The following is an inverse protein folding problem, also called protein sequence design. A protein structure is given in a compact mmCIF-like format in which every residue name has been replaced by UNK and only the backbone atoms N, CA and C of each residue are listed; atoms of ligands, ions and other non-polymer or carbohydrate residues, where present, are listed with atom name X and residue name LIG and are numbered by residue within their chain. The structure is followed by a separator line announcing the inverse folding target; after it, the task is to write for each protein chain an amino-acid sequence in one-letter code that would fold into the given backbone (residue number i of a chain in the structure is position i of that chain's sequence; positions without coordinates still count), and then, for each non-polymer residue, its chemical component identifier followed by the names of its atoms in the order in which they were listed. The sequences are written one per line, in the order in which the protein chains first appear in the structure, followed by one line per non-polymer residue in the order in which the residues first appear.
data_IF_908063741274
#
_entry.id   IF_908063741274
#
_cell.length_a   1.000
_cell.length_b   1.000
_cell.length_c   1.000
_cell.angle_alpha   90.00
_cell.angle_beta   90.00
_cell.angle_gamma   90.00
#
_symmetry.space_group_name_H-M   'P 1'
#
loop_
_entity.id
_entity.type
_entity.pdbx_description
1 polymer ?
#
# COMPACT_ATOMS: atom_id res chain seq x y z
N UNK A 1 -67.60 33.39 -14.61
CA UNK A 1 -66.67 34.44 -13.77
C UNK A 1 -65.97 34.78 -13.98
N UNK A 2 -65.33 35.40 -14.75
CA UNK A 2 -63.78 35.65 -15.16
C UNK A 2 -63.24 37.30 -14.66
N UNK A 3 -62.94 37.38 -14.16
CA UNK A 3 -62.55 38.89 -13.10
C UNK A 3 -61.27 39.70 -14.72
N UNK A 4 -61.82 40.68 -15.37
CA UNK A 4 -60.83 41.09 -16.38
C UNK A 4 -60.21 42.45 -15.46
N UNK A 5 -58.55 42.29 -14.91
CA UNK A 5 -58.41 43.48 -14.70
C UNK A 5 -58.04 44.58 -15.90
N UNK A 6 -58.31 45.87 -15.69
CA UNK A 6 -58.51 46.98 -16.53
C UNK A 6 -57.72 48.07 -15.88
N UNK A 7 -56.98 48.14 -16.89
CA UNK A 7 -55.53 49.54 -16.16
C UNK A 7 -56.01 50.16 -17.39
N UNK A 8 -56.27 51.53 -16.82
CA UNK A 8 -56.59 52.70 -17.21
C UNK A 8 -55.30 53.40 -17.43
N UNK A 9 -54.77 54.11 -18.54
CA UNK A 9 -54.14 54.15 -19.28
C UNK A 9 -54.43 56.29 -19.48
N UNK A 10 -54.30 56.90 -18.90
CA UNK A 10 -55.10 58.50 -19.40
C UNK A 10 -53.49 58.95 -20.16
N UNK A 11 -54.11 59.23 -21.33
CA UNK A 11 -52.88 60.53 -22.30
C UNK A 11 -53.75 61.03 -23.11
N UNK A 12 -54.26 62.40 -23.34
CA UNK A 12 -55.16 62.74 -23.76
C UNK A 12 -54.23 62.90 -25.85
N UNK A 13 -55.28 62.47 -26.55
CA UNK A 13 -55.39 63.32 -27.54
C UNK A 13 -56.58 62.61 -28.73
N UNK A 14 -57.64 63.77 -29.27
CA UNK A 14 -58.55 63.15 -30.07
C UNK A 14 -58.61 62.95 -31.47
N UNK A 15 -58.93 61.65 -31.79
CA UNK A 15 -59.67 61.14 -32.88
C UNK A 15 -58.70 61.70 -34.10
N UNK A 16 -58.58 59.88 -34.59
CA UNK A 16 -58.77 59.28 -35.88
C UNK A 16 -59.20 57.74 -36.12
N UNK A 17 -59.93 57.25 -36.63
CA UNK A 17 -60.73 55.80 -36.53
C UNK A 17 -59.92 55.02 -37.54
N UNK A 18 -58.98 54.92 -37.17
CA UNK A 18 -57.96 53.58 -37.76
C UNK A 18 -58.60 52.42 -37.47
N UNK A 19 -59.32 51.29 -38.34
CA UNK A 19 -59.91 50.19 -38.17
C UNK A 19 -58.85 49.16 -38.16
N UNK A 20 -58.11 49.22 -36.77
CA UNK A 20 -56.72 48.20 -36.89
C UNK A 20 -57.96 46.76 -36.65
N UNK A 21 -58.12 45.84 -37.59
CA UNK A 21 -58.50 44.86 -37.32
C UNK A 21 -56.95 44.49 -36.81
N UNK A 22 -56.78 43.44 -35.13
CA UNK A 22 -56.19 43.20 -34.53
C UNK A 22 -56.24 41.71 -35.15
N UNK A 23 -54.54 41.41 -36.42
CA UNK A 23 -54.13 40.55 -36.42
C UNK A 23 -53.87 39.65 -35.04
N UNK A 24 -54.41 39.43 -34.37
CA UNK A 24 -54.44 38.13 -33.18
C UNK A 24 -53.57 36.76 -34.09
N UNK A 25 -52.73 37.60 -34.52
CA UNK A 25 -51.83 36.29 -34.80
C UNK A 25 -51.05 35.91 -32.84
N UNK A 26 -51.65 35.56 -32.07
CA UNK A 26 -51.19 34.86 -30.93
C UNK A 26 -50.38 33.77 -31.23
N UNK A 27 -49.03 34.22 -30.64
CA UNK A 27 -48.34 32.95 -30.81
C UNK A 27 -48.91 31.73 -30.44
N UNK A 28 -48.52 30.69 -31.93
CA UNK A 28 -49.24 29.71 -31.21
C UNK A 28 -48.94 29.41 -29.74
N UNK A 29 -49.64 28.88 -28.96
CA UNK A 29 -48.98 28.38 -27.83
C UNK A 29 -48.49 26.61 -27.91
N UNK A 30 -48.46 26.48 -28.94
CA UNK A 30 -48.19 24.76 -29.68
C UNK A 30 -46.82 24.46 -30.32
N UNK A 31 -45.93 24.40 -28.84
CA UNK A 31 -45.19 23.17 -28.87
C UNK A 31 -45.49 22.84 -27.28
N UNK A 32 -45.49 21.20 -26.79
CA UNK A 32 -44.79 20.41 -25.72
C UNK A 32 -43.19 21.41 -25.28
N UNK A 33 -43.72 22.34 -24.11
CA UNK A 33 -41.79 22.77 -23.75
C UNK A 33 -41.67 21.49 -22.93
N UNK A 34 -40.86 20.66 -23.57
CA UNK A 34 -40.40 19.80 -22.33
C UNK A 34 -39.80 20.06 -20.69
N UNK A 35 -40.25 19.55 -19.89
CA UNK A 35 -40.37 19.32 -18.47
C UNK A 35 -39.54 18.10 -18.12
N UNK A 36 -38.69 17.35 -18.79
CA UNK A 36 -38.23 16.09 -18.20
C UNK A 36 -36.64 16.74 -18.48
N UNK A 37 -35.65 16.34 -17.21
CA UNK A 37 -34.31 16.76 -17.42
C UNK A 37 -33.70 15.58 -17.87
N UNK A 38 -32.31 15.69 -18.31
CA UNK A 38 -31.66 14.74 -18.96
C UNK A 38 -31.69 13.58 -18.11
N UNK A 39 -30.85 12.18 -18.56
CA UNK A 39 -30.81 11.36 -17.46
C UNK A 39 -28.81 11.14 -17.97
N UNK A 40 -27.96 11.62 -16.88
CA UNK A 40 -26.61 10.85 -17.27
C UNK A 40 -26.42 9.94 -16.79
N UNK A 41 -25.38 8.89 -17.27
CA UNK A 41 -24.26 7.72 -16.56
C UNK A 41 -22.95 7.78 -16.77
N UNK A 42 -21.98 7.19 -16.11
CA UNK A 42 -21.29 7.37 -15.66
C UNK A 42 -20.46 5.94 -16.10
N UNK A 43 -19.42 5.82 -16.77
CA UNK A 43 -18.37 4.39 -16.99
C UNK A 43 -17.43 4.48 -16.60
N UNK A 44 -17.38 4.12 -15.09
CA UNK A 44 -16.38 3.41 -14.05
C UNK A 44 -16.60 2.47 -13.31
N UNK A 45 -14.95 1.91 -13.19
CA UNK A 45 -15.51 0.04 -12.88
C UNK A 45 -14.42 0.22 -11.63
N UNK A 46 -14.96 1.43 -10.69
CA UNK A 46 -14.23 0.93 -9.39
C UNK A 46 -13.15 0.33 -8.79
N UNK A 47 -12.00 0.10 -9.89
CA UNK A 47 -10.51 -0.44 -9.84
C UNK A 47 -9.54 0.63 -9.44
N UNK A 48 -8.21 0.69 -9.07
CA UNK A 48 -7.24 1.26 -9.23
C UNK A 48 -6.70 1.55 -10.61
N UNK A 49 -6.46 2.67 -10.91
CA UNK A 49 -5.75 2.86 -11.94
C UNK A 49 -4.23 3.69 -11.51
N UNK A 50 -2.62 3.62 -12.35
CA UNK A 50 -1.84 3.62 -12.44
C UNK A 50 -1.39 5.02 -12.79
N UNK A 51 -1.61 4.90 -14.08
CA UNK A 51 -1.61 6.28 -14.87
C UNK A 51 -3.17 7.46 -14.85
N UNK A 52 -3.10 8.75 -15.34
CA UNK A 52 -4.19 9.54 -15.81
C UNK A 52 -5.25 9.10 -16.42
N UNK A 53 -6.55 9.08 -15.88
CA UNK A 53 -7.54 8.20 -16.76
C UNK A 53 -8.66 9.11 -16.97
N UNK A 54 -9.20 9.11 -17.94
CA UNK A 54 -10.66 10.02 -18.10
C UNK A 54 -12.00 9.08 -18.19
N UNK A 55 -13.01 9.57 -17.17
CA UNK A 55 -14.10 8.89 -16.80
C UNK A 55 -15.10 9.48 -17.94
N UNK A 56 -16.16 8.33 -18.56
CA UNK A 56 -16.75 8.94 -19.82
C UNK A 56 -17.96 9.43 -19.11
N UNK A 57 -18.91 10.05 -19.50
CA UNK A 57 -20.07 10.69 -19.09
C UNK A 57 -21.05 10.59 -20.61
N UNK A 58 -22.27 9.86 -20.53
CA UNK A 58 -22.86 9.85 -21.39
C UNK A 58 -24.52 10.25 -21.17
N UNK A 59 -24.58 11.39 -21.64
CA UNK A 59 -26.37 11.75 -21.06
C UNK A 59 -27.75 11.11 -22.58
N UNK A 60 -28.26 11.41 -22.01
CA UNK A 60 -29.79 11.59 -22.93
C UNK A 60 -30.88 12.06 -22.12
N UNK A 61 -31.33 12.81 -23.39
CA UNK A 61 -32.54 13.61 -23.40
C UNK A 61 -34.11 13.23 -24.31
N UNK A 62 -35.17 12.72 -24.01
CA UNK A 62 -36.16 12.46 -25.15
C UNK A 62 -36.75 13.40 -25.86
N UNK A 63 -37.13 14.93 -25.42
CA UNK A 63 -37.47 15.66 -26.51
C UNK A 63 -36.94 16.63 -26.70
N UNK A 64 -35.97 17.80 -25.90
CA UNK A 64 -35.00 18.83 -26.03
C UNK A 64 -33.78 18.02 -26.84
N UNK A 65 -33.53 16.81 -26.36
CA UNK A 65 -32.21 16.43 -26.49
C UNK A 65 -31.30 17.46 -25.55
N UNK A 66 -29.93 16.72 -25.40
CA UNK A 66 -29.00 17.75 -24.10
C UNK A 66 -28.25 18.21 -24.75
N UNK A 67 -28.54 19.66 -23.91
CA UNK A 67 -27.27 21.05 -24.41
C UNK A 67 -26.29 20.68 -24.00
N UNK A 68 -25.83 20.61 -22.85
CA UNK A 68 -24.90 20.31 -22.20
C UNK A 68 -24.25 19.34 -20.87
N UNK A 69 -23.36 18.41 -21.18
CA UNK A 69 -22.74 17.77 -20.11
C UNK A 69 -22.17 18.61 -18.78
N UNK A 70 -21.98 18.46 -17.27
CA UNK A 70 -21.46 19.12 -16.64
C UNK A 70 -20.69 18.45 -15.47
N UNK A 71 -19.73 18.85 -15.25
CA UNK A 71 -19.17 18.00 -14.16
C UNK A 71 -18.12 18.67 -12.95
N UNK A 72 -17.76 18.16 -11.73
CA UNK A 72 -16.41 18.99 -11.11
C UNK A 72 -16.20 17.78 -10.48
N UNK A 73 -14.55 17.80 -10.38
CA UNK A 73 -14.18 16.33 -9.75
C UNK A 73 -13.58 17.45 -8.53
N UNK A 74 -13.59 16.69 -7.52
CA UNK A 74 -13.21 16.78 -6.25
C UNK A 74 -13.43 18.36 -5.46
N UNK A 75 -14.56 18.87 -5.73
CA UNK A 75 -15.66 19.62 -5.51
C UNK A 75 -14.58 20.83 -6.07
N UNK A 76 -14.07 20.87 -7.22
CA UNK A 76 -12.95 22.24 -7.82
C UNK A 76 -14.36 22.60 -8.57
N UNK A 77 -13.70 23.25 -9.84
CA UNK A 77 -14.42 24.17 -10.51
C UNK A 77 -15.52 23.42 -11.66
N UNK A 78 -16.77 23.84 -12.00
CA UNK A 78 -17.59 23.31 -12.83
C UNK A 78 -17.27 23.21 -14.13
N UNK A 79 -16.89 22.12 -14.93
CA UNK A 79 -16.71 22.11 -16.30
C UNK A 79 -17.75 21.06 -16.82
N UNK A 80 -17.55 21.98 -18.63
CA UNK A 80 -18.17 21.70 -19.24
C UNK A 80 -17.60 20.32 -20.15
N UNK A 81 -18.30 19.32 -20.63
CA UNK A 81 -17.91 18.02 -21.37
C UNK A 81 -17.43 18.88 -23.04
N UNK A 82 -18.47 19.65 -23.19
CA UNK A 82 -18.43 20.18 -24.67
C UNK A 82 -17.08 20.99 -24.83
N UNK A 83 -16.75 21.72 -23.57
CA UNK A 83 -14.84 22.71 -24.06
C UNK A 83 -13.99 21.71 -22.84
N UNK A 84 -13.99 20.95 -22.23
CA UNK A 84 -12.70 20.43 -21.07
C UNK A 84 -12.94 19.16 -21.54
N UNK A 85 -13.75 18.29 -22.78
CA UNK A 85 -13.55 17.01 -22.60
C UNK A 85 -14.84 15.77 -21.43
N UNK A 86 -14.00 14.65 -21.27
CA UNK A 86 -14.57 13.95 -20.47
C UNK A 86 -13.81 14.03 -18.67
N UNK A 87 -14.50 14.17 -17.86
CA UNK A 87 -13.36 14.41 -16.46
C UNK A 87 -12.04 13.42 -16.74
N UNK A 88 -10.57 14.44 -16.38
CA UNK A 88 -9.55 13.53 -16.43
C UNK A 88 -9.23 13.83 -14.94
N UNK A 89 -9.02 12.35 -14.36
CA UNK A 89 -8.25 12.06 -13.01
C UNK A 89 -6.41 12.21 -13.27
N UNK A 90 -5.83 13.26 -12.60
CA UNK A 90 -4.55 13.55 -12.42
C UNK A 90 -4.48 12.89 -10.70
N UNK A 91 -5.05 13.65 -10.03
CA UNK A 91 -4.87 13.47 -8.39
C UNK A 91 -4.71 11.74 -7.63
N UNK A 92 -3.58 11.69 -6.98
CA UNK A 92 -3.81 9.92 -6.29
C UNK A 92 -4.18 10.34 -5.02
N UNK A 93 -5.03 9.28 -4.79
CA UNK A 93 -5.41 8.99 -3.80
C UNK A 93 -6.94 7.81 -4.22
N UNK A 94 -7.46 7.48 -3.15
CA UNK A 94 -8.57 6.23 -3.00
C UNK A 94 -9.72 6.97 -3.08
N UNK A 95 -10.02 8.37 -2.56
CA UNK A 95 -11.29 8.82 -1.96
C UNK A 95 -11.69 10.21 -3.28
N UNK A 96 -11.05 10.34 -4.45
CA UNK A 96 -11.53 11.08 -5.81
C UNK A 96 -13.35 11.40 -5.51
N UNK A 97 -13.68 12.76 -5.84
CA UNK A 97 -15.18 12.25 -6.10
C UNK A 97 -15.45 13.15 -7.39
N UNK A 98 -16.42 12.70 -7.99
CA UNK A 98 -16.87 13.59 -9.38
C UNK A 98 -18.43 13.58 -9.03
N UNK A 99 -18.31 14.83 -9.13
CA UNK A 99 -20.23 15.45 -8.91
C UNK A 99 -20.20 15.57 -11.09
N UNK A 100 -21.74 15.15 -11.07
CA UNK A 100 -22.06 15.21 -12.75
C UNK A 100 -23.55 15.47 -12.66
N UNK A 101 -23.96 15.83 -14.17
CA UNK A 101 -24.87 16.40 -14.04
C UNK A 101 -25.26 16.97 -15.42
N UNK A 102 -26.71 17.20 -16.03
CA UNK A 102 -26.80 17.53 -17.61
C UNK A 102 -27.78 18.67 -18.06
N UNK A 103 -27.62 19.12 -18.74
CA UNK A 103 -29.24 20.44 -18.94
C UNK A 103 -29.45 20.04 -20.49
N UNK A 104 -31.10 20.43 -20.63
CA UNK A 104 -31.63 20.05 -22.43
C UNK A 104 -31.63 21.20 -22.87
N UNK A 105 -31.94 20.90 -24.04
CA UNK A 105 -32.16 22.28 -24.93
C UNK A 105 -33.14 23.17 -24.29
N UNK A 106 -34.34 23.20 -23.66
CA UNK A 106 -35.29 23.78 -22.70
C UNK A 106 -34.74 24.22 -21.53
N UNK A 107 -33.67 24.14 -21.33
CA UNK A 107 -33.07 24.50 -19.85
C UNK A 107 -33.32 23.72 -18.59
N UNK A 108 -34.40 22.65 -18.88
CA UNK A 108 -34.31 21.43 -17.64
C UNK A 108 -32.92 20.59 -17.06
N UNK A 109 -32.36 21.16 -15.72
CA UNK A 109 -31.19 20.48 -15.12
C UNK A 109 -31.35 19.34 -14.18
N UNK A 110 -30.43 18.23 -14.51
CA UNK A 110 -30.69 17.35 -13.96
C UNK A 110 -30.44 16.94 -12.44
N UNK A 111 -31.91 16.95 -11.51
CA UNK A 111 -31.92 17.35 -9.92
C UNK A 111 -31.96 16.10 -9.56
N UNK A 112 -31.31 15.87 -8.08
CA UNK A 112 -30.16 16.27 -7.77
C UNK A 112 -29.08 15.80 -8.82
N UNK A 113 -27.87 16.63 -9.04
CA UNK A 113 -26.87 16.04 -9.72
C UNK A 113 -26.05 14.62 -9.09
N UNK A 114 -26.22 13.86 -9.73
CA UNK A 114 -25.05 12.30 -9.17
C UNK A 114 -23.74 12.84 -8.64
N UNK A 115 -23.14 11.99 -7.86
CA UNK A 115 -22.29 12.07 -6.63
C UNK A 115 -21.48 10.51 -7.33
N UNK A 116 -20.47 10.58 -7.40
CA UNK A 116 -19.16 9.34 -8.29
C UNK A 116 -18.31 9.46 -6.71
N UNK A 117 -18.10 8.43 -5.94
CA UNK A 117 -16.95 8.51 -4.91
C UNK A 117 -16.15 7.26 -5.46
N UNK A 118 -15.44 7.48 -4.62
CA UNK A 118 -14.08 6.19 -3.97
C UNK A 118 -13.28 5.93 -5.76
N UNK A 119 -12.85 7.51 -6.26
CA UNK A 119 -12.66 6.94 -7.44
C UNK A 119 -10.99 6.86 -7.17
N UNK A 120 -9.99 5.88 -7.77
CA UNK A 120 -8.97 5.49 -7.14
C UNK A 120 -7.79 5.43 -8.17
N UNK A 121 -6.69 6.03 -7.89
CA UNK A 121 -5.33 6.40 -8.93
C UNK A 121 -4.36 6.50 -7.94
N UNK A 122 -3.41 5.91 -8.58
CA UNK A 122 -2.04 5.36 -7.86
C UNK A 122 -1.03 5.16 -8.69
N UNK A 123 -0.03 6.42 -9.10
CA UNK A 123 0.85 6.56 -9.71
C UNK A 123 2.28 6.03 -9.03
N UNK A 124 2.76 5.83 -7.92
CA UNK A 124 3.80 5.83 -6.61
C UNK A 124 4.36 4.74 -6.83
N UNK A 125 5.06 4.70 -7.28
CA UNK A 125 5.84 3.12 -6.95
C UNK A 125 5.66 2.59 -5.43
N UNK A 126 5.60 1.21 -4.77
CA UNK A 126 5.55 1.12 -3.51
C UNK A 126 7.54 0.64 -3.27
N UNK A 127 7.65 1.39 -2.15
CA UNK A 127 9.03 1.36 -1.00
C UNK A 127 9.27 0.57 -0.50
N UNK A 128 10.55 -0.02 -0.67
CA UNK A 128 11.38 -0.99 0.49
C UNK A 128 12.28 -1.83 0.72
N UNK A 129 12.56 -2.67 0.97
CA UNK A 129 14.44 -3.28 1.25
C UNK A 129 14.26 -4.33 1.35
N UNK A 130 15.78 -5.36 1.12
CA UNK A 130 15.87 -6.68 1.44
C UNK A 130 17.10 -6.34 1.66
N UNK A 131 17.51 -7.56 3.11
CA UNK A 131 18.83 -7.95 3.72
C UNK A 131 18.87 -9.62 3.66
N UNK A 132 20.09 -9.80 3.60
CA UNK A 132 20.01 -11.61 3.53
C UNK A 132 20.91 -11.83 4.78
N UNK A 133 20.80 -12.75 5.17
CA UNK A 133 21.25 -12.99 6.40
C UNK A 133 20.91 -12.75 8.08
N UNK A 134 19.96 -11.17 7.96
CA UNK A 134 20.38 -10.27 8.77
C UNK A 134 21.90 -9.29 8.75
N UNK A 135 22.10 -8.88 7.12
CA UNK A 135 23.53 -8.59 6.69
C UNK A 135 24.83 -9.25 7.01
N UNK A 136 25.08 -10.70 6.94
CA UNK A 136 26.19 -11.37 6.91
C UNK A 136 27.02 -11.06 5.94
N UNK A 137 28.02 -10.78 5.91
CA UNK A 137 29.16 -10.58 4.72
C UNK A 137 29.17 -11.60 3.61
N UNK A 138 29.09 -13.33 4.53
CA UNK A 138 29.55 -14.12 3.55
C UNK A 138 28.47 -15.01 4.49
N UNK A 139 28.17 -16.58 3.61
CA UNK A 139 27.57 -17.88 3.97
C UNK A 139 28.21 -19.36 3.64
N UNK A 140 28.18 -20.11 3.87
CA UNK A 140 28.66 -21.65 3.69
C UNK A 140 27.23 -22.16 3.08
N UNK A 141 26.45 -21.68 3.28
CA UNK A 141 24.84 -22.64 3.02
C UNK A 141 24.14 -21.39 1.79
N UNK A 142 23.80 -22.38 0.30
CA UNK A 142 22.84 -21.65 -0.71
C UNK A 142 21.09 -21.78 0.33
N UNK A 143 21.19 -21.79 0.93
CA UNK A 143 19.57 -21.45 2.03
C UNK A 143 20.08 -20.52 3.34
N UNK A 144 19.27 -19.10 2.19
CA UNK A 144 19.21 -18.10 2.86
C UNK A 144 17.89 -17.69 3.70
N UNK A 145 18.12 -16.78 4.70
CA UNK A 145 17.16 -16.17 5.39
C UNK A 145 17.11 -14.49 4.91
N UNK A 146 15.97 -14.08 4.11
CA UNK A 146 15.88 -13.25 3.76
C UNK A 146 15.41 -12.06 4.69
N UNK A 147 15.49 -10.67 5.13
CA UNK A 147 14.49 -9.94 5.67
C UNK A 147 14.31 -8.66 4.47
N UNK A 148 13.03 -8.49 5.09
CA UNK A 148 12.30 -7.80 3.62
C UNK A 148 11.62 -6.37 4.37
N UNK A 149 11.01 -5.32 4.29
CA UNK A 149 10.09 -4.46 4.15
C UNK A 149 9.59 -3.95 2.98
N UNK A 150 8.37 -3.49 3.18
CA UNK A 150 7.24 -3.16 2.03
C UNK A 150 6.37 -2.04 2.76
N UNK A 151 6.07 -0.74 1.64
CA UNK A 151 5.19 -0.13 2.31
C UNK A 151 4.32 0.60 0.88
N UNK A 152 3.42 1.26 0.83
CA UNK A 152 3.00 1.54 0.13
C UNK A 152 2.12 2.79 0.31
N UNK A 153 1.31 4.06 0.19
CA UNK A 153 0.94 4.88 1.18
C UNK A 153 -0.12 4.89 0.51
N UNK A 154 -0.70 4.99 -0.96
CA UNK A 154 -1.79 5.11 -1.24
C UNK A 154 -2.52 3.89 -1.72
N UNK A 155 -2.33 3.58 -2.91
CA UNK A 155 -3.15 1.89 -2.53
C UNK A 155 -2.76 0.52 -1.83
N UNK A 156 -1.41 0.71 -1.00
CA UNK A 156 -1.31 -0.33 -0.30
C UNK A 156 -0.38 -1.70 -1.13
N UNK A 157 0.02 -2.33 -0.89
CA UNK A 157 1.17 -3.20 -1.26
C UNK A 157 0.42 -4.75 -1.20
N UNK A 158 0.25 -5.01 -2.23
CA UNK A 158 -0.58 -6.42 -3.05
C UNK A 158 -0.16 -7.41 -3.08
N UNK A 159 1.28 -7.50 -4.01
CA UNK A 159 2.19 -8.66 -3.98
C UNK A 159 4.11 -8.86 -3.81
N UNK A 160 4.34 -9.88 -3.27
CA UNK A 160 5.89 -9.58 -3.79
C UNK A 160 6.14 -11.09 -4.69
N UNK A 161 7.31 -10.62 -5.23
CA UNK A 161 8.05 -11.77 -6.11
C UNK A 161 9.78 -11.62 -6.20
N UNK A 162 10.32 -12.88 -6.57
CA UNK A 162 12.08 -12.74 -5.90
C UNK A 162 12.63 -13.31 -6.92
N UNK A 163 14.03 -13.09 -7.18
CA UNK A 163 15.15 -13.32 -8.81
C UNK A 163 15.95 -13.67 -7.97
N UNK A 164 16.86 -14.26 -8.57
CA UNK A 164 18.47 -14.74 -8.21
C UNK A 164 19.26 -13.59 -9.50
N UNK A 165 18.45 -13.45 -10.56
CA UNK A 165 19.10 -12.73 -11.65
C UNK A 165 18.25 -11.64 -12.14
N UNK A 166 17.05 -11.59 -11.99
CA UNK A 166 16.27 -10.24 -12.06
C UNK A 166 15.97 -10.85 -13.65
N UNK A 167 15.69 -11.67 -14.00
CA UNK A 167 15.35 -12.24 -15.54
C UNK A 167 14.21 -13.16 -14.96
N UNK A 168 14.75 -14.19 -14.24
CA UNK A 168 13.71 -15.54 -13.82
C UNK A 168 13.05 -14.88 -12.68
N UNK A 169 11.62 -14.80 -12.74
CA UNK A 169 11.30 -14.56 -10.94
C UNK A 169 9.91 -15.28 -10.74
N UNK A 170 9.76 -16.22 -9.34
CA UNK A 170 9.49 -16.44 -9.04
C UNK A 170 7.63 -16.22 -8.89
N UNK A 171 6.47 -16.53 -8.68
CA UNK A 171 4.82 -16.23 -9.00
C UNK A 171 4.91 -15.16 -7.94
N UNK A 172 3.99 -14.20 -8.52
CA UNK A 172 3.42 -13.60 -7.35
C UNK A 172 2.99 -13.68 -5.95
N UNK A 173 3.05 -13.45 -4.57
CA UNK A 173 2.86 -13.96 -3.71
C UNK A 173 2.04 -12.90 -2.36
N UNK A 174 1.49 -13.41 -1.65
CA UNK A 174 1.51 -12.36 -0.61
C UNK A 174 2.53 -11.55 0.56
N UNK A 175 2.57 -10.47 0.67
CA UNK A 175 3.87 -9.95 1.41
C UNK A 175 3.80 -10.40 2.57
N UNK A 176 5.33 -10.69 2.92
CA UNK A 176 6.06 -11.21 4.35
C UNK A 176 7.09 -10.57 4.83
N UNK A 177 7.74 -10.03 5.85
CA UNK A 177 8.79 -9.99 6.80
C UNK A 177 10.11 -10.54 6.22
N UNK A 178 9.90 -12.03 5.92
CA UNK A 178 10.35 -12.78 6.05
C UNK A 178 10.06 -13.98 4.97
N UNK A 179 11.87 -14.37 4.18
CA UNK A 179 11.60 -15.35 3.23
C UNK A 179 12.57 -16.17 3.51
N UNK A 180 12.36 -17.92 3.64
CA UNK A 180 13.29 -18.74 2.89
C UNK A 180 13.80 -18.39 1.50
N UNK A 181 15.22 -18.58 0.91
CA UNK A 181 15.20 -18.60 -0.28
C UNK A 181 16.54 -18.62 -0.46
N UNK A 182 16.73 -19.93 -1.63
CA UNK A 182 17.69 -21.02 -2.54
C UNK A 182 18.09 -20.01 -3.21
N UNK A 183 19.84 -19.96 -2.85
CA UNK A 183 20.65 -19.06 -3.94
C UNK A 183 21.27 -19.90 -4.93
N UNK A 184 22.05 -19.16 -6.09
CA UNK A 184 22.49 -20.65 -7.24
C UNK A 184 23.44 -21.17 -6.36
N UNK A 185 23.55 -22.40 -7.02
CA UNK A 185 25.02 -22.62 -6.20
C UNK A 185 26.74 -22.03 -7.11
N UNK A 186 27.56 -22.70 -6.29
CA UNK A 186 29.07 -22.59 -6.69
C UNK A 186 29.50 -20.99 -5.69
N UNK A 187 30.81 -20.92 -5.74
CA UNK A 187 31.13 -19.68 -4.84
C UNK A 187 30.93 -18.56 -5.38
N UNK A 188 31.42 -17.69 -4.58
CA UNK A 188 31.46 -16.33 -5.30
C UNK A 188 29.80 -15.22 -5.04
N UNK A 189 29.99 -14.16 -5.13
CA UNK A 189 29.13 -13.21 -5.29
C UNK A 189 27.81 -13.81 -5.57
N UNK A 190 26.44 -13.85 -4.94
CA UNK A 190 25.09 -13.84 -5.06
C UNK A 190 23.86 -12.64 -4.94
N UNK A 191 23.45 -12.54 -5.59
CA UNK A 191 22.51 -11.25 -5.58
C UNK A 191 20.95 -12.13 -5.79
N UNK A 192 20.46 -10.91 -4.70
CA UNK A 192 19.04 -11.51 -4.23
C UNK A 192 17.95 -10.48 -5.05
N UNK A 193 17.19 -10.57 -5.82
CA UNK A 193 16.13 -9.38 -6.43
C UNK A 193 14.80 -9.77 -5.73
N UNK A 194 14.14 -8.79 -5.61
CA UNK A 194 13.03 -8.67 -4.46
C UNK A 194 11.89 -7.37 -5.16
N UNK A 195 10.86 -7.85 -5.60
CA UNK A 195 10.08 -7.37 -6.50
C UNK A 195 8.72 -6.99 -5.82
N UNK A 196 8.38 -5.67 -5.53
CA UNK A 196 7.20 -5.38 -4.76
C UNK A 196 5.92 -4.52 -5.87
N UNK A 197 4.99 -5.29 -5.62
CA UNK A 197 3.91 -4.76 -6.52
C UNK A 197 2.51 -4.21 -5.68
N UNK A 198 2.39 -2.64 -5.63
CA UNK A 198 1.11 -2.18 -5.20
C UNK A 198 -0.39 -2.80 -5.79
N UNK A 199 -1.46 -2.07 -5.05
CA UNK A 199 -3.03 -2.64 -5.59
C UNK A 199 -3.51 -1.86 -7.04
N UNK A 200 -2.26 -0.99 -7.27
CA UNK A 200 -2.48 -0.16 -8.65
C UNK A 200 -1.83 -0.74 -9.61
N UNK A 201 -1.10 -1.94 -9.57
CA UNK A 201 0.03 -2.08 -9.69
C UNK A 201 1.18 -1.76 -10.63
N UNK A 202 1.77 -0.60 -9.95
CA UNK A 202 3.11 -0.49 -9.54
C UNK A 202 4.12 -1.23 -9.26
N UNK A 203 5.10 -1.26 -9.77
CA UNK A 203 6.38 -2.44 -9.07
C UNK A 203 7.64 -1.44 -8.62
N UNK A 204 7.93 -1.85 -7.94
CA UNK A 204 9.81 -1.44 -7.53
C UNK A 204 10.35 -2.65 -7.36
N UNK A 205 11.70 -2.55 -7.32
CA UNK A 205 12.81 -3.67 -7.62
C UNK A 205 13.65 -3.32 -6.88
N UNK A 206 14.50 -3.92 -6.08
CA UNK A 206 15.41 -4.05 -4.87
C UNK A 206 16.38 -5.20 -5.14
N UNK A 207 18.07 -4.88 -4.56
CA UNK A 207 18.27 -6.26 -4.71
C UNK A 207 19.11 -6.48 -3.18
N UNK A 208 19.69 -7.35 -2.75
CA UNK A 208 21.23 -7.62 -1.52
C UNK A 208 21.88 -8.22 -1.91
N UNK A 209 23.07 -8.77 -2.21
CA UNK A 209 24.00 -9.66 -2.06
C UNK A 209 24.53 -10.01 -0.85
N UNK A 210 25.15 -11.41 -1.13
CA UNK A 210 26.17 -12.37 -0.58
C UNK A 210 27.35 -13.35 -0.85
N UNK A 211 28.16 -13.18 -0.38
CA UNK A 211 29.66 -14.28 -0.60
C UNK A 211 28.87 -15.52 -0.89
N UNK A 212 28.82 -16.38 -1.40
CA UNK A 212 29.11 -18.07 -0.80
C UNK A 212 30.04 -18.90 -1.09
N UNK A 213 30.52 -19.22 -0.11
CA UNK A 213 31.84 -20.25 0.09
C UNK A 213 31.53 -21.30 0.54
N UNK A 214 31.98 -22.20 -0.38
CA UNK A 214 32.54 -23.53 0.26
C UNK A 214 33.10 -23.76 1.34
N UNK A 215 32.81 -24.79 2.09
CA UNK A 215 33.75 -25.04 3.75
C UNK A 215 34.81 -25.50 3.18
N UNK A 216 36.28 -24.83 3.67
CA UNK A 216 37.55 -25.11 3.49
C UNK A 216 37.48 -26.18 3.79
N UNK A 217 38.38 -27.11 3.11
CA UNK A 217 38.36 -28.81 3.27
C UNK A 217 39.16 -28.62 4.75
N UNK A 218 38.62 -29.73 5.52
CA UNK A 218 39.06 -29.47 6.56
C UNK A 218 40.88 -30.44 6.43
N UNK A 219 41.82 -29.63 6.77
CA UNK A 219 43.51 -30.28 6.85
C UNK A 219 43.45 -31.59 7.35
N UNK A 220 43.75 -32.41 5.83
CA UNK A 220 44.30 -34.15 6.14
C UNK A 220 44.89 -33.84 7.30
N UNK A 221 44.80 -35.03 8.74
CA UNK A 221 45.29 -35.30 9.66
C UNK A 221 46.67 -35.55 9.31
N UNK A 222 47.68 -34.70 9.69
CA UNK A 222 49.01 -35.62 9.48
C UNK A 222 48.85 -36.74 10.20
N UNK A 223 49.97 -37.39 8.98
CA UNK A 223 49.88 -38.98 9.55
C UNK A 223 50.97 -38.63 11.16
N UNK A 224 50.30 -39.57 12.08
CA UNK A 224 50.87 -39.65 13.19
C UNK A 224 52.27 -39.98 12.98
N UNK A 225 53.44 -39.61 13.80
CA UNK A 225 54.59 -39.89 13.52
C UNK A 225 54.64 -41.30 13.94
N UNK A 226 55.50 -41.93 13.02
CA UNK A 226 55.60 -43.60 13.28
C UNK A 226 56.31 -43.84 14.83
N UNK A 227 55.85 -44.92 15.43
CA UNK A 227 56.57 -45.17 16.81
C UNK A 227 57.81 -45.18 16.24
N UNK A 228 58.69 -44.31 16.88
CA UNK A 228 60.02 -44.76 17.08
C UNK A 228 60.51 -45.95 17.94
N UNK A 229 61.37 -46.84 16.73
CA UNK A 229 62.12 -48.57 17.14
C UNK A 229 62.07 -48.24 18.78
N UNK A 230 61.37 -48.93 19.65
CA UNK A 230 61.50 -49.19 20.75
C UNK A 230 63.46 -49.17 21.31
N UNK A 231 63.72 -48.61 22.68
CA UNK A 231 65.25 -49.37 22.21
C UNK A 231 65.30 -50.77 22.83
N UNK A 232 66.39 -51.15 22.38
CA UNK A 232 66.53 -52.67 23.00
C UNK A 232 66.56 -53.01 24.64
N UNK A 233 66.15 -53.73 25.45
CA UNK A 233 65.98 -53.82 26.52
C UNK A 233 67.04 -53.97 27.24
N UNK A 234 67.79 -52.99 28.08
CA UNK A 234 69.25 -52.73 28.79
C UNK A 234 68.51 -54.01 29.98
N UNK A 235 69.89 -54.67 30.34
CA UNK A 235 70.09 -55.60 31.66
C UNK A 235 69.65 -54.88 32.89
N UNK A 236 68.25 -55.47 33.65
CA UNK A 236 67.78 -55.49 35.18
C UNK A 236 68.64 -55.00 36.12
N UNK A 237 68.91 -53.90 36.59
CA UNK A 237 69.34 -54.14 38.17
C UNK A 237 68.75 -54.54 39.06
N UNK A 238 69.12 -54.99 40.21
CA UNK A 238 68.67 -55.93 41.22
C UNK A 238 67.29 -55.14 42.06
N UNK A 239 66.63 -55.96 42.37
CA UNK A 239 65.49 -55.21 43.02
C UNK A 239 65.98 -54.17 44.90
N UNK A 240 65.22 -53.23 44.81
CA UNK A 240 65.32 -52.65 46.17
C UNK A 240 64.27 -52.97 46.48
N UNK A 241 64.66 -52.97 47.79
CA UNK A 241 63.09 -53.41 49.10
C UNK A 241 62.32 -52.65 48.93
N UNK A 242 61.22 -53.11 49.31
CA UNK A 242 59.94 -52.66 49.60
C UNK A 242 59.80 -51.80 50.66
N UNK A 243 59.26 -50.63 50.05
CA UNK A 243 58.85 -49.46 51.55
C UNK A 243 56.96 -50.20 51.78
N UNK A 244 56.61 -50.08 53.38
CA UNK A 244 56.09 -50.28 54.39
C UNK A 244 54.27 -49.61 53.75
N UNK A 245 53.21 -49.89 53.69
CA UNK A 245 51.89 -49.27 53.70
C UNK A 245 51.76 -47.98 54.56
N UNK A 246 51.47 -47.06 54.24
CA UNK A 246 51.14 -45.76 54.40
C UNK A 246 49.64 -45.75 53.84
N UNK A 247 48.73 -45.06 55.27
CA UNK A 247 47.40 -45.13 55.24
C UNK A 247 46.20 -44.28 54.02
N UNK A 248 45.18 -44.69 53.72
CA UNK A 248 44.71 -44.31 52.81
C UNK A 248 43.67 -42.50 53.34
N UNK A 249 43.61 -41.84 52.32
CA UNK A 249 43.24 -40.83 52.81
C UNK A 249 41.90 -41.10 52.05
N UNK A 250 40.90 -40.49 53.48
CA UNK A 250 39.18 -40.58 53.86
C UNK A 250 39.15 -39.68 52.64
N UNK A 251 37.88 -40.08 51.90
CA UNK A 251 37.10 -39.62 50.64
C UNK A 251 36.24 -37.99 51.58
N UNK A 252 36.77 -36.93 51.11
CA UNK A 252 36.08 -35.44 51.38
C UNK A 252 34.95 -35.70 50.85
N UNK A 253 33.66 -35.34 51.39
CA UNK A 253 32.04 -35.49 51.21
C UNK A 253 32.53 -33.93 50.27
N UNK A 254 31.66 -34.52 48.96
CA UNK A 254 30.87 -33.22 47.99
C UNK A 254 30.38 -32.16 48.34
N UNK A 255 30.49 -30.86 48.42
CA UNK A 255 29.61 -30.07 48.66
C UNK A 255 28.37 -30.11 48.22
N UNK A 256 27.21 -30.09 48.90
CA UNK A 256 25.71 -30.26 48.77
C UNK A 256 25.21 -29.04 47.64
N UNK A 257 24.99 -28.48 46.58
CA UNK A 257 24.49 -27.15 46.44
C UNK A 257 23.44 -26.55 46.46
N UNK A 258 23.26 -25.26 47.42
CA UNK A 258 22.07 -24.87 47.54
C UNK A 258 20.88 -24.67 46.98
N UNK A 259 19.69 -24.64 47.46
CA UNK A 259 18.61 -24.75 46.93
C UNK A 259 18.32 -23.89 45.99
N UNK A 260 17.51 -24.32 44.72
CA UNK A 260 17.50 -23.55 43.93
C UNK A 260 16.62 -22.73 44.16
N UNK A 261 15.81 -21.48 43.93
CA UNK A 261 14.63 -20.32 44.03
C UNK A 261 13.98 -20.50 42.88
N UNK A 262 12.55 -20.73 42.88
CA UNK A 262 11.28 -21.25 42.11
C UNK A 262 11.13 -20.04 41.46
N UNK A 263 11.43 -20.62 39.58
CA UNK A 263 11.49 -19.63 38.45
C UNK A 263 9.98 -19.40 38.43
N UNK A 264 9.90 -17.60 38.66
CA UNK A 264 8.85 -17.04 38.57
C UNK A 264 8.80 -17.12 36.62
N UNK A 265 7.44 -17.74 36.28
CA UNK A 265 7.37 -17.54 34.86
C UNK A 265 6.46 -16.21 34.06
N UNK A 266 7.15 -15.32 33.79
CA UNK A 266 6.91 -13.97 33.37
C UNK A 266 6.07 -13.94 32.69
N UNK A 267 4.86 -14.20 32.41
CA UNK A 267 3.71 -14.09 30.94
C UNK A 267 3.80 -12.57 30.56
N UNK A 268 4.42 -12.43 29.08
CA UNK A 268 5.03 -11.47 28.36
C UNK A 268 3.31 -10.76 27.90
N UNK A 269 3.11 -9.67 28.96
CA UNK A 269 2.02 -8.75 28.12
C UNK A 269 2.95 -7.41 28.01
N UNK A 270 3.28 -7.75 26.53
CA UNK A 270 3.23 -6.28 25.70
C UNK A 270 2.71 -6.07 25.09
N UNK A 271 1.52 -5.05 25.18
CA UNK A 271 1.02 -4.42 24.24
C UNK A 271 -0.30 -3.52 24.38
N UNK A 272 -0.44 -3.18 25.73
CA UNK A 272 -1.07 -1.70 26.27
C UNK A 272 -0.49 -1.24 27.28
N UNK A 273 0.57 -0.61 27.28
CA UNK A 273 1.01 0.80 28.00
C UNK A 273 1.77 1.71 26.88
N UNK A 274 1.50 2.27 26.07
CA UNK A 274 2.13 3.26 25.86
C UNK A 274 1.18 4.50 25.12
N UNK A 275 -0.22 3.84 25.13
CA UNK A 275 -1.12 5.20 24.63
C UNK A 275 -1.07 6.33 26.08
N UNK A 276 -1.39 5.69 27.21
CA UNK A 276 -1.84 6.60 28.59
C UNK A 276 -0.71 7.48 29.18
N UNK A 277 0.49 7.77 28.83
CA UNK A 277 1.48 8.88 28.78
C UNK A 277 1.26 9.78 27.96
N UNK A 278 0.63 9.66 26.65
CA UNK A 278 0.53 11.02 25.86
C UNK A 278 -0.81 11.59 25.91
N UNK A 279 -1.82 11.29 26.60
CA UNK A 279 -3.08 11.49 27.29
C UNK A 279 -2.66 12.86 28.64
N UNK A 280 -1.64 12.38 29.78
CA UNK A 280 -1.46 12.94 30.90
C UNK A 280 -0.28 14.60 30.31
N UNK A 281 0.38 14.50 29.19
CA UNK A 281 1.67 15.51 28.87
C UNK A 281 0.50 16.48 28.43
N UNK A 282 -0.86 16.24 27.69
CA UNK A 282 -1.41 17.16 26.88
C UNK A 282 -2.36 17.79 27.52
N UNK A 283 -2.74 17.39 28.90
CA UNK A 283 -3.89 18.25 29.80
C UNK A 283 -2.70 19.62 30.35
N UNK A 284 -1.93 19.00 30.80
CA UNK A 284 -0.92 19.98 31.56
C UNK A 284 -0.40 21.09 30.86
N UNK A 285 -0.62 21.58 29.76
CA UNK A 285 -0.42 22.90 29.00
C UNK A 285 -1.46 23.83 28.54
N UNK A 286 -2.92 23.75 29.66
CA UNK A 286 -3.74 24.77 28.92
C UNK A 286 -4.18 25.17 30.40
N UNK A 287 -2.86 25.05 31.27
CA UNK A 287 -3.50 26.09 32.32
C UNK A 287 -2.15 26.65 33.16
N UNK A 288 -1.47 27.19 31.91
CA UNK A 288 -0.96 28.58 32.35
C UNK A 288 -0.72 29.59 31.03
N UNK A 289 -1.84 30.54 31.17
CA UNK A 289 -1.20 31.96 30.65
C UNK A 289 -2.26 33.03 31.35
N UNK A 290 -1.82 34.30 31.86
CA UNK A 290 -2.72 35.09 32.78
C UNK A 290 -3.43 35.68 31.50
#
# INVERSE_FOLDING_TARGET
MISKYVYDYYDDFQLGKVNYTPFLTEPNPCAPQDRAPPNTTVDYDGKWRSVDFTIALTATDHESGVAETCYRVNNGSIKAVSVNGHPLITTEGANSTLEYWSVDNAGNEELPHKILTGIKLDKTAPTGSIIINSGAASTTSTSVTLTLTYSDATSGVSQVRYSNDNSTWSAWESPSTTKAWNLTAGDGTKTVYYQIKDNAGNTATYSASINLQSPSPSPTPTPSPSPSPSPSPSSSPAPTPTPTPTHSPTPIATPTPPPQAPVETYLAISTIAIIAVIIIIGVLRLRKRP
#
